data_IF_533490643651
#
_entry.id   IF_533490643651
#
_cell.length_a   1.000
_cell.length_b   1.000
_cell.length_c   1.000
_cell.angle_alpha   90.00
_cell.angle_beta   90.00
_cell.angle_gamma   90.00
#
_symmetry.space_group_name_H-M   'P 1'
#
loop_
_entity.id
_entity.type
_entity.pdbx_description
1 polymer ?
#
# COMPACT_ATOMS: atom_id res chain seq x y z
N UNK A 1 -2.64 9.32 -2.15
CA UNK A 1 -1.66 9.06 -1.40
C UNK A 1 -3.02 9.69 -0.23
N UNK A 2 -3.48 8.77 1.11
CA UNK A 2 -4.54 9.02 1.82
C UNK A 2 -3.72 10.00 2.95
N UNK A 3 -4.31 11.52 3.28
CA UNK A 3 -3.29 12.25 4.11
C UNK A 3 -4.81 12.46 4.99
N UNK A 4 -4.35 11.52 5.94
CA UNK A 4 -4.68 11.86 7.66
C UNK A 4 -4.78 13.21 8.03
N UNK A 5 -3.73 14.21 8.02
CA UNK A 5 -3.51 15.58 8.29
C UNK A 5 -4.61 16.50 7.39
N UNK A 6 -5.19 16.65 5.94
CA UNK A 6 -5.54 17.31 5.40
C UNK A 6 -6.69 18.27 5.84
N UNK A 7 -6.60 18.30 7.37
CA UNK A 7 -6.90 19.97 7.57
C UNK A 7 -6.83 21.29 7.15
N UNK A 8 -5.54 21.16 6.17
CA UNK A 8 -5.07 22.21 5.49
C UNK A 8 -4.62 21.65 4.44
N UNK A 9 -5.19 22.56 3.02
CA UNK A 9 -4.46 22.31 1.74
C UNK A 9 -2.52 22.01 1.97
N UNK A 10 -2.38 21.04 1.65
CA UNK A 10 -0.94 21.12 1.73
C UNK A 10 -0.21 22.04 1.06
N UNK A 11 0.87 22.45 1.19
CA UNK A 11 1.85 23.80 0.80
C UNK A 11 2.61 22.83 -0.74
N UNK A 12 2.19 22.97 -1.77
CA UNK A 12 2.56 22.18 -2.85
C UNK A 12 4.48 23.37 -3.36
N UNK A 13 5.07 22.12 -3.26
CA UNK A 13 6.12 22.87 -3.67
C UNK A 13 6.45 22.69 -5.33
N UNK A 14 6.07 22.01 -6.18
CA UNK A 14 5.72 21.91 -7.24
C UNK A 14 4.82 20.88 -7.12
N UNK A 15 4.92 20.18 -9.03
CA UNK A 15 3.90 18.68 -9.13
C UNK A 15 4.58 17.70 -8.29
N UNK A 16 5.74 17.10 -8.10
CA UNK A 16 5.67 16.35 -7.66
C UNK A 16 6.74 16.39 -6.13
N UNK A 17 6.71 17.33 -5.72
CA UNK A 17 6.80 17.92 -4.01
C UNK A 17 6.03 18.91 -3.10
N UNK A 18 6.37 18.07 -1.74
CA UNK A 18 4.78 18.88 -0.88
C UNK A 18 5.57 18.81 0.21
N UNK A 19 5.35 20.27 0.88
CA UNK A 19 5.77 20.01 2.51
C UNK A 19 5.28 19.43 3.23
N UNK A 20 5.71 18.39 4.10
CA UNK A 20 4.77 18.35 5.31
C UNK A 20 3.90 19.10 6.13
N UNK A 21 3.57 18.88 6.82
CA UNK A 21 2.33 19.35 8.03
C UNK A 21 2.98 19.58 9.37
N UNK A 22 2.68 20.29 10.38
CA UNK A 22 3.05 20.09 11.43
C UNK A 22 2.89 18.58 11.77
N UNK A 23 1.92 18.21 11.86
CA UNK A 23 1.50 16.43 12.47
C UNK A 23 2.60 15.69 11.91
N UNK A 24 2.85 16.11 10.71
CA UNK A 24 3.65 14.80 9.84
C UNK A 24 5.34 15.06 9.95
N UNK A 25 5.26 16.28 10.56
CA UNK A 25 6.65 16.71 10.78
C UNK A 25 7.07 16.38 12.26
N UNK A 26 5.90 16.07 13.36
CA UNK A 26 6.08 15.63 14.36
C UNK A 26 6.46 14.17 14.70
N UNK A 27 5.77 13.60 13.43
CA UNK A 27 5.67 12.19 13.56
C UNK A 27 6.98 12.14 12.99
N UNK A 28 7.39 12.27 11.69
CA UNK A 28 8.91 12.34 11.62
C UNK A 28 10.13 12.29 12.67
N UNK A 29 9.62 13.55 13.34
CA UNK A 29 11.06 13.79 14.48
C UNK A 29 10.77 12.56 15.34
N UNK A 30 9.72 12.42 15.66
CA UNK A 30 9.40 11.45 17.03
C UNK A 30 10.12 10.21 15.91
N UNK A 31 9.88 9.57 15.08
CA UNK A 31 10.63 8.55 14.18
C UNK A 31 12.22 8.49 14.34
N UNK A 32 12.98 9.96 13.99
CA UNK A 32 13.70 10.02 13.90
C UNK A 32 14.65 9.94 15.72
N UNK A 33 13.87 10.56 16.36
CA UNK A 33 14.55 10.21 17.74
C UNK A 33 14.01 9.30 18.47
N UNK A 34 13.46 8.42 18.22
CA UNK A 34 12.59 6.88 18.92
C UNK A 34 13.24 5.72 18.06
N UNK A 35 14.12 5.84 16.71
CA UNK A 35 14.54 4.64 16.15
C UNK A 35 13.42 4.00 15.94
N UNK A 36 12.76 4.48 14.63
CA UNK A 36 11.82 3.32 13.79
C UNK A 36 10.33 3.18 14.28
N UNK A 37 10.24 3.85 15.49
CA UNK A 37 8.91 3.76 16.24
C UNK A 37 7.35 4.14 15.42
N UNK A 38 7.52 4.58 14.05
CA UNK A 38 6.98 4.97 13.14
C UNK A 38 6.70 4.15 11.96
N UNK A 39 7.62 2.72 11.93
CA UNK A 39 7.88 2.12 11.03
C UNK A 39 6.15 0.89 11.44
N UNK A 40 5.39 1.00 10.47
CA UNK A 40 4.86 -0.57 10.14
C UNK A 40 4.63 -1.37 9.03
N UNK A 41 4.17 -2.75 9.63
CA UNK A 41 4.68 -3.34 8.60
C UNK A 41 3.17 -4.59 8.64
N UNK A 42 2.94 -4.46 7.27
CA UNK A 42 1.69 -5.76 7.03
C UNK A 42 2.29 -6.84 6.83
N UNK A 43 1.50 -8.26 7.12
CA UNK A 43 2.36 -9.50 7.23
C UNK A 43 1.24 -10.06 5.98
N UNK A 44 1.61 -10.98 4.69
CA UNK A 44 0.98 -11.33 3.60
C UNK A 44 1.25 -12.68 3.98
N UNK A 45 0.73 -14.02 4.40
CA UNK A 45 0.99 -15.11 4.36
C UNK A 45 0.10 -15.18 3.44
N UNK A 46 1.24 -16.12 2.59
CA UNK A 46 1.14 -17.10 1.47
C UNK A 46 1.23 -18.50 1.66
N UNK A 47 0.56 -19.05 0.56
CA UNK A 47 0.70 -20.77 -0.28
C UNK A 47 0.65 -20.13 -1.35
N UNK A 48 1.63 -20.56 -2.43
CA UNK A 48 1.66 -21.07 -4.11
C UNK A 48 3.23 -21.22 -4.14
N UNK A 49 3.93 -20.84 -5.48
CA UNK A 49 5.22 -21.49 -5.92
C UNK A 49 5.84 -20.77 -5.00
N UNK A 50 7.33 -20.87 -5.30
CA UNK A 50 8.42 -20.26 -5.04
C UNK A 50 8.59 -18.71 -5.93
N UNK A 51 8.89 -17.98 -4.78
CA UNK A 51 9.01 -16.69 -5.41
C UNK A 51 10.29 -16.17 -5.91
N UNK A 52 10.71 -16.06 -6.82
CA UNK A 52 12.34 -15.61 -7.43
C UNK A 52 12.09 -14.21 -7.21
N UNK A 53 13.30 -13.79 -7.27
CA UNK A 53 14.05 -12.50 -6.81
C UNK A 53 13.43 -11.33 -7.98
N UNK A 54 13.75 -11.99 -8.97
CA UNK A 54 13.50 -11.39 -10.17
C UNK A 54 11.69 -11.58 -10.52
N UNK A 55 11.30 -12.30 -10.18
CA UNK A 55 9.64 -12.24 -10.28
C UNK A 55 9.22 -10.64 -9.25
N UNK A 56 9.79 -10.98 -8.03
CA UNK A 56 9.20 -10.03 -6.73
C UNK A 56 9.51 -8.28 -7.37
N UNK A 57 10.58 -8.60 -7.72
CA UNK A 57 11.10 -7.31 -8.30
C UNK A 57 10.27 -6.37 -9.24
N UNK A 58 9.90 -7.79 -10.60
CA UNK A 58 9.23 -7.19 -11.54
C UNK A 58 7.96 -6.93 -11.69
N UNK A 59 7.39 -7.17 -10.09
CA UNK A 59 5.93 -7.28 -9.20
C UNK A 59 5.89 -5.84 -9.00
N UNK A 60 6.97 -5.44 -7.90
CA UNK A 60 7.25 -4.00 -7.09
C UNK A 60 7.54 -2.93 -8.12
N UNK A 61 7.85 -3.36 -9.30
CA UNK A 61 8.76 -2.13 -9.99
C UNK A 61 7.13 -1.94 -10.83
N UNK A 62 6.37 -3.11 -11.49
CA UNK A 62 4.81 -2.48 -11.52
C UNK A 62 3.83 -1.61 -10.99
N UNK A 63 3.47 -2.13 -9.71
CA UNK A 63 3.04 -1.06 -8.22
C UNK A 63 3.81 0.18 -8.58
N UNK A 64 4.71 0.12 -8.25
CA UNK A 64 6.01 1.46 -8.04
C UNK A 64 5.33 2.57 -9.04
N UNK A 65 4.73 2.22 -10.08
CA UNK A 65 4.48 3.45 -11.62
C UNK A 65 3.10 3.83 -11.17
N UNK A 66 2.14 2.74 -10.26
CA UNK A 66 0.76 3.51 -9.72
C UNK A 66 0.34 3.52 -8.77
N UNK A 67 1.56 3.62 -7.28
CA UNK A 67 1.54 3.90 -5.88
C UNK A 67 2.57 4.87 -5.96
N UNK A 68 1.63 6.34 -5.39
CA UNK A 68 3.05 7.06 -5.39
C UNK A 68 3.36 6.71 -3.89
N UNK A 69 3.06 5.81 -3.26
CA UNK A 69 3.60 5.89 -1.77
C UNK A 69 5.48 4.89 -1.83
N UNK A 70 5.38 4.67 -3.02
CA UNK A 70 6.59 3.82 -3.65
C UNK A 70 7.25 4.29 -4.42
N UNK A 71 7.39 5.53 -4.89
CA UNK A 71 7.97 6.37 -5.41
C UNK A 71 8.17 7.84 -4.52
N UNK A 72 7.69 7.59 -3.35
CA UNK A 72 7.98 8.58 -2.14
C UNK A 72 9.89 8.28 -1.34
N UNK A 73 9.88 9.78 -1.15
CA UNK A 73 11.41 9.59 -0.13
C UNK A 73 11.37 11.07 0.19
N UNK A 74 11.98 11.38 1.27
CA UNK A 74 11.93 12.54 2.12
C UNK A 74 13.29 12.88 2.19
N UNK A 75 12.79 14.74 1.97
CA UNK A 75 13.89 15.70 1.94
C UNK A 75 14.28 16.27 2.92
N UNK A 76 15.60 16.53 3.35
CA UNK A 76 15.69 17.92 4.58
C UNK A 76 14.84 19.35 3.84
N UNK A 77 14.03 20.17 4.39
CA UNK A 77 13.63 21.29 4.04
C UNK A 77 14.86 22.52 4.04
N UNK A 78 15.37 22.86 2.97
CA UNK A 78 16.07 23.86 3.08
C UNK A 78 15.96 25.47 3.53
N UNK A 79 14.27 25.63 3.32
CA UNK A 79 14.05 27.10 4.20
C UNK A 79 13.87 27.10 5.73
N UNK A 80 13.62 25.61 5.61
CA UNK A 80 13.52 25.68 7.91
C UNK A 80 13.60 24.32 8.07
N UNK A 81 14.96 24.41 8.98
CA UNK A 81 15.54 23.23 10.08
C UNK A 81 14.02 22.54 10.57
N UNK A 82 14.78 21.11 10.97
CA UNK A 82 13.87 20.21 11.27
C UNK A 82 12.55 20.06 10.67
N UNK A 83 12.17 20.65 9.37
CA UNK A 83 10.96 20.27 8.90
C UNK A 83 11.13 19.15 7.08
N UNK A 84 10.42 18.60 6.24
CA UNK A 84 10.63 17.90 5.37
C UNK A 84 10.14 17.81 4.74
N UNK A 85 10.21 17.83 3.36
CA UNK A 85 9.35 17.73 1.93
C UNK A 85 8.97 16.02 2.17
N UNK A 86 8.13 16.15 1.21
CA UNK A 86 7.80 14.64 0.84
C UNK A 86 8.18 14.76 -0.68
N UNK A 87 9.05 14.19 -1.25
CA UNK A 87 9.23 14.15 -3.30
C UNK A 87 8.94 12.69 -3.79
N UNK A 88 7.99 12.82 -4.42
CA UNK A 88 7.70 11.69 -5.62
C UNK A 88 9.16 11.60 -6.64
N UNK A 89 9.96 10.68 -6.57
CA UNK A 89 11.17 10.09 -7.72
C UNK A 89 10.78 8.82 -8.20
N UNK A 90 10.37 8.58 -9.51
CA UNK A 90 9.97 7.41 -10.38
C UNK A 90 11.86 6.76 -10.32
N UNK A 91 12.39 7.11 -10.05
CA UNK A 91 14.29 6.40 -9.85
C UNK A 91 14.26 5.67 -8.44
N UNK A 92 13.58 6.21 -7.69
CA UNK A 92 13.39 5.61 -6.02
C UNK A 92 13.47 4.26 -6.35
N UNK A 93 15.09 3.61 -5.61
CA UNK A 93 15.50 2.31 -5.46
C UNK A 93 14.35 1.65 -4.17
N UNK A 94 13.74 0.82 -4.04
CA UNK A 94 13.06 0.44 -3.37
C UNK A 94 14.04 -0.68 -2.62
N UNK A 95 13.88 -0.96 -1.06
CA UNK A 95 14.27 -2.18 -0.52
C UNK A 95 13.49 -3.16 -0.54
N UNK A 96 14.42 -4.47 -1.69
CA UNK A 96 14.10 -5.71 -1.53
C UNK A 96 14.54 -6.59 -0.97
N UNK A 97 14.33 -7.59 0.17
CA UNK A 97 14.96 -8.92 0.93
C UNK A 97 14.67 -9.82 1.05
N UNK A 98 15.58 -10.83 0.95
CA UNK A 98 15.28 -12.38 0.94
C UNK A 98 15.57 -12.52 2.03
N UNK A 99 15.03 -13.40 3.15
CA UNK A 99 15.16 -13.87 4.06
C UNK A 99 14.86 -15.29 4.20
N UNK A 100 16.40 -16.07 4.18
CA UNK A 100 15.99 -17.42 4.37
C UNK A 100 15.55 -18.11 5.55
N UNK A 101 14.18 -18.58 5.29
CA UNK A 101 13.86 -19.26 6.58
C UNK A 101 13.58 -20.57 6.98
N UNK A 102 13.47 -21.56 7.39
CA UNK A 102 13.01 -22.68 7.91
C UNK A 102 11.34 -22.77 7.93
N UNK A 103 10.85 -23.87 7.42
CA UNK A 103 9.04 -24.06 7.51
C UNK A 103 8.38 -23.78 8.66
N UNK A 104 9.50 -24.93 9.35
CA UNK A 104 8.80 -24.95 11.04
C UNK A 104 8.81 -23.61 11.55
N UNK A 105 9.42 -22.36 11.21
CA UNK A 105 9.50 -21.19 12.27
C UNK A 105 8.49 -20.18 11.62
N UNK A 106 7.99 -20.47 10.09
CA UNK A 106 7.32 -19.52 9.64
C UNK A 106 6.14 -18.35 10.16
N UNK A 107 5.61 -18.81 11.44
CA UNK A 107 4.77 -18.42 12.58
C UNK A 107 5.58 -17.60 13.18
N UNK A 108 6.36 -17.83 13.93
CA UNK A 108 7.22 -16.35 14.53
C UNK A 108 8.43 -16.01 13.76
N UNK A 109 9.25 -16.74 13.06
CA UNK A 109 10.56 -16.06 12.19
C UNK A 109 10.30 -14.57 11.39
N UNK A 110 9.18 -14.33 11.32
CA UNK A 110 9.17 -12.90 10.55
C UNK A 110 9.24 -11.46 12.25
N UNK A 111 8.89 -11.86 13.27
CA UNK A 111 8.62 -11.52 14.15
C UNK A 111 9.96 -11.10 15.03
N UNK A 112 10.95 -12.05 14.80
CA UNK A 112 11.96 -11.90 15.04
C UNK A 112 12.94 -11.02 14.27
N UNK A 113 12.74 -11.31 12.90
CA UNK A 113 13.53 -10.23 11.66
C UNK A 113 13.11 -9.20 12.12
N UNK A 114 12.06 -8.79 12.38
CA UNK A 114 11.23 -7.63 12.81
C UNK A 114 11.86 -6.40 14.27
N UNK A 115 11.88 -7.52 14.94
CA UNK A 115 12.46 -7.11 16.11
C UNK A 115 14.21 -6.59 16.22
N UNK A 116 14.87 -7.23 15.32
CA UNK A 116 16.08 -6.86 15.21
C UNK A 116 16.30 -5.93 14.38
N UNK A 117 15.27 -5.40 13.70
CA UNK A 117 15.48 -4.00 12.64
C UNK A 117 14.28 -2.86 12.52
N UNK A 118 13.49 -2.99 14.08
CA UNK A 118 12.59 -1.83 13.88
C UNK A 118 12.99 -0.65 14.89
N UNK A 119 14.71 -0.77 14.94
CA UNK A 119 15.62 0.37 15.30
C UNK A 119 15.80 1.13 14.05
N UNK A 120 15.80 0.51 13.16
CA UNK A 120 16.10 0.89 11.66
C UNK A 120 15.93 2.47 11.47
N UNK A 121 16.73 3.21 11.06
CA UNK A 121 15.99 4.79 10.86
C UNK A 121 16.14 4.94 9.55
N UNK A 122 14.89 4.84 8.85
CA UNK A 122 14.03 5.34 7.63
C UNK A 122 15.50 6.74 7.14
N UNK A 123 16.54 6.60 6.41
CA UNK A 123 17.35 7.83 5.55
C UNK A 123 16.67 8.45 4.74
N UNK A 124 17.17 9.57 4.87
CA UNK A 124 16.62 11.00 4.11
C UNK A 124 17.16 10.78 2.63
N UNK A 125 16.27 10.73 1.62
CA UNK A 125 16.62 10.27 0.26
C UNK A 125 16.50 9.07 -0.46
N UNK A 126 15.99 8.28 0.90
CA UNK A 126 15.73 7.53 -0.08
C UNK A 126 14.03 6.58 0.08
N UNK A 127 13.73 5.45 -0.68
CA UNK A 127 12.22 5.02 -0.54
C UNK A 127 11.95 4.51 1.27
N UNK A 128 10.27 5.12 1.03
CA UNK A 128 10.00 4.77 2.45
C UNK A 128 8.97 3.59 2.46
N UNK A 129 9.38 2.49 1.70
CA UNK A 129 8.78 1.37 1.51
C UNK A 129 10.00 0.26 1.47
N UNK A 130 9.79 -0.65 1.72
CA UNK A 130 9.97 -2.24 1.94
C UNK A 130 9.78 -3.21 1.85
N UNK A 131 10.02 -4.37 1.54
CA UNK A 131 9.87 -5.72 0.82
C UNK A 131 10.75 -6.78 1.57
N UNK A 132 10.03 -7.46 2.37
CA UNK A 132 10.53 -8.47 2.71
C UNK A 132 9.98 -9.76 2.65
N UNK A 133 10.62 -10.93 1.61
CA UNK A 133 10.33 -12.14 0.81
C UNK A 133 11.02 -13.25 2.12
N UNK A 134 10.29 -13.79 2.75
CA UNK A 134 10.64 -14.58 3.95
C UNK A 134 9.81 -16.11 3.05
N UNK A 135 10.81 -16.96 2.73
CA UNK A 135 10.69 -18.61 2.62
C UNK A 135 11.62 -19.78 2.65
N UNK A 136 11.51 -20.65 2.54
CA UNK A 136 12.41 -22.15 3.38
C UNK A 136 13.35 -22.20 1.49
N UNK A 137 14.39 -22.18 1.23
CA UNK A 137 14.92 -22.13 0.08
C UNK A 137 14.88 -24.30 -0.16
N UNK A 138 14.89 -24.97 0.87
CA UNK A 138 14.34 -26.26 0.45
C UNK A 138 13.09 -26.82 -0.46
N UNK A 139 11.91 -25.59 -0.14
CA UNK A 139 10.81 -26.28 -0.20
C UNK A 139 10.75 -25.24 -1.75
N UNK A 140 11.37 -25.12 -2.68
CA UNK A 140 11.02 -24.07 -4.12
C UNK A 140 10.32 -25.08 -4.84
N UNK A 141 10.36 -26.53 -4.75
CA UNK A 141 9.01 -27.10 -5.14
C UNK A 141 7.53 -27.72 -4.36
N UNK A 142 7.56 -26.99 -3.48
CA UNK A 142 6.21 -27.30 -2.74
C UNK A 142 5.76 -25.86 -2.28
N UNK A 143 4.38 -25.56 -3.52
CA UNK A 143 3.34 -25.06 -3.41
C UNK A 143 2.31 -24.82 -2.07
N UNK A 144 2.43 -25.54 -1.40
CA UNK A 144 1.92 -25.74 0.01
C UNK A 144 2.95 -25.27 1.39
N UNK A 145 4.09 -24.92 0.93
CA UNK A 145 4.86 -24.71 1.92
C UNK A 145 4.38 -22.78 2.14
N UNK A 146 4.52 -22.47 2.98
CA UNK A 146 4.06 -21.24 3.83
C UNK A 146 5.27 -20.45 3.58
N UNK A 147 4.88 -19.13 2.86
CA UNK A 147 5.61 -17.97 2.68
C UNK A 147 5.40 -16.96 3.13
N UNK A 148 5.75 -15.94 3.48
CA UNK A 148 5.74 -14.43 4.09
C UNK A 148 6.26 -13.49 3.35
N UNK A 149 5.09 -12.43 2.63
CA UNK A 149 5.72 -11.36 2.47
C UNK A 149 5.47 -10.18 3.75
N UNK A 150 6.31 -9.56 3.73
CA UNK A 150 6.17 -8.52 4.47
C UNK A 150 6.52 -7.05 4.16
N UNK A 151 5.71 -6.62 3.90
CA UNK A 151 5.63 -5.00 3.30
C UNK A 151 5.70 -3.93 4.71
N UNK A 152 6.88 -2.71 4.65
CA UNK A 152 7.13 -2.42 5.83
C UNK A 152 7.06 -0.95 4.79
N UNK A 153 6.10 0.21 5.82
CA UNK A 153 6.29 1.59 5.42
C UNK A 153 6.54 2.04 6.87
N UNK A 154 6.70 3.72 6.64
CA UNK A 154 7.24 5.16 7.52
C UNK A 154 5.36 5.92 7.31
N UNK A 155 4.87 4.86 8.73
CA UNK A 155 3.71 5.54 9.20
C UNK A 155 3.32 7.70 8.79
N UNK A 156 4.40 7.93 8.88
CA UNK A 156 4.05 9.30 8.47
C UNK A 156 3.73 9.91 7.44
N UNK A 157 3.51 8.89 5.93
CA UNK A 157 3.08 8.93 4.63
C UNK A 157 2.58 7.76 4.35
N UNK A 158 2.08 7.19 4.91
CA UNK A 158 1.47 5.83 4.76
C UNK A 158 0.63 5.55 5.90
N UNK A 159 -0.74 5.12 5.51
CA UNK A 159 -1.84 4.99 6.55
C UNK A 159 -2.25 3.01 6.23
N UNK A 160 -2.36 2.20 7.07
CA UNK A 160 -2.79 1.01 6.45
C UNK A 160 -3.60 0.44 5.73
N UNK A 161 -4.81 1.57 5.26
CA UNK A 161 -5.30 1.46 4.20
C UNK A 161 -4.36 1.09 2.84
N UNK A 162 -3.38 2.38 2.91
CA UNK A 162 -2.67 2.44 1.57
C UNK A 162 -1.59 1.46 1.50
N UNK A 163 -1.12 0.74 2.76
CA UNK A 163 -0.35 -0.44 2.46
C UNK A 163 -1.05 -1.43 2.12
N UNK A 164 -2.19 -1.76 2.66
CA UNK A 164 -3.01 -2.76 1.72
C UNK A 164 -3.52 -2.72 1.04
N UNK A 165 -3.84 -1.82 0.43
CA UNK A 165 -3.90 -1.66 -1.13
C UNK A 165 -2.60 -2.35 -2.16
N UNK A 166 -1.17 -1.73 -1.55
CA UNK A 166 -0.13 -2.32 -1.85
C UNK A 166 -0.09 -3.20 -1.82
N UNK A 167 -0.30 -4.27 -0.86
CA UNK A 167 -0.55 -5.53 -0.21
C UNK A 167 -0.77 -6.50 -0.77
N UNK A 168 -2.46 -6.38 -1.18
CA UNK A 168 -2.88 -6.82 -2.46
C UNK A 168 -2.73 -6.25 -3.87
N UNK A 169 -2.43 -5.40 -4.93
CA UNK A 169 -2.04 -5.60 -5.73
C UNK A 169 -0.60 -6.20 -6.17
N UNK A 170 -0.05 -6.27 -4.70
CA UNK A 170 1.32 -7.32 -5.17
C UNK A 170 1.03 -8.66 -5.02
N UNK A 171 0.33 -9.40 -4.66
CA UNK A 171 -0.84 -10.40 -4.85
C UNK A 171 -1.02 -10.70 -6.22
N UNK A 172 -1.87 -9.93 -6.88
CA UNK A 172 -1.85 -9.81 -8.67
C UNK A 172 -1.28 -9.52 -8.69
N UNK A 173 -0.03 -8.47 -8.88
CA UNK A 173 0.81 -9.09 -9.71
C UNK A 173 1.77 -10.28 -9.60
N UNK A 174 1.97 -10.75 -8.79
CA UNK A 174 2.55 -11.88 -8.52
C UNK A 174 2.04 -13.10 -9.04
N UNK A 175 0.70 -13.03 -9.40
CA UNK A 175 -0.35 -14.01 -9.88
C UNK A 175 0.00 -13.86 -11.49
N UNK A 176 0.32 -12.82 -11.66
CA UNK A 176 0.57 -12.08 -13.45
C UNK A 176 -1.06 -13.18 -13.75
N UNK A 177 -0.93 -14.01 -14.81
CA UNK A 177 -2.72 -14.35 -15.95
C UNK A 177 -2.89 -15.46 -14.80
N UNK A 178 -2.48 -16.11 -14.26
CA UNK A 178 -3.12 -17.42 -13.16
C UNK A 178 -3.56 -16.58 -12.14
N UNK A 179 -4.97 -16.68 -12.08
CA UNK A 179 -5.67 -15.83 -10.98
C UNK A 179 -5.68 -17.36 -9.90
N UNK A 180 -5.39 -18.60 -10.49
CA UNK A 180 -5.83 -19.59 -9.77
C UNK A 180 -4.03 -20.14 -7.82
N UNK A 181 -3.41 -19.05 -8.96
CA UNK A 181 -2.20 -19.26 -8.19
C UNK A 181 -2.63 -17.89 -6.95
N UNK A 182 -2.32 -18.10 -5.77
CA UNK A 182 -2.78 -17.64 -4.09
C UNK A 182 -3.84 -17.66 -3.70
N UNK A 183 -4.87 -18.46 -4.66
CA UNK A 183 -6.54 -18.53 -4.54
C UNK A 183 -6.37 -18.88 -3.42
N UNK A 184 -6.04 -19.80 -2.69
CA UNK A 184 -6.22 -20.00 -0.79
C UNK A 184 -5.86 -18.90 0.06
N UNK A 185 -4.97 -17.81 -0.22
CA UNK A 185 -4.22 -17.23 0.40
C UNK A 185 -5.32 -15.64 -0.05
N UNK A 186 -5.69 -15.57 -0.60
CA UNK A 186 -6.94 -15.01 -1.34
C UNK A 186 -8.17 -14.87 -0.91
N UNK A 187 -8.07 -15.60 0.43
CA UNK A 187 -9.56 -15.46 0.93
C UNK A 187 -10.12 -14.16 0.36
N UNK A 188 -9.89 -12.69 0.52
CA UNK A 188 -10.61 -11.73 -0.20
C UNK A 188 -10.31 -11.78 -1.34
N UNK A 189 -11.85 -10.98 -2.28
CA UNK A 189 -12.17 -10.64 -3.01
C UNK A 189 -10.83 -10.59 -3.70
N UNK A 190 -10.20 -10.45 -5.17
CA UNK A 190 -9.36 -10.03 -5.53
C UNK A 190 -10.13 -8.38 -5.97
N UNK A 191 -9.48 -7.55 -5.56
CA UNK A 191 -9.36 -5.87 -5.73
C UNK A 191 -9.19 -5.46 -7.02
N UNK A 192 -10.12 -5.74 -7.95
CA UNK A 192 -10.01 -5.26 -9.29
C UNK A 192 -9.59 -3.65 -8.82
N UNK A 193 -8.51 -3.48 -9.20
CA UNK A 193 -7.89 -1.73 -9.02
C UNK A 193 -8.98 -0.59 -9.14
N UNK A 194 -9.45 -0.58 -8.46
CA UNK A 194 -10.47 0.65 -7.41
C UNK A 194 -9.96 2.02 -7.45
N UNK A 195 -9.93 3.01 -7.88
CA UNK A 195 -9.06 4.35 -7.18
C UNK A 195 -10.28 4.70 -6.95
N UNK A 196 -10.29 5.05 -5.31
CA UNK A 196 -10.87 6.06 -4.82
C UNK A 196 -10.57 7.57 -4.49
N UNK A 197 -11.13 8.25 -5.49
CA UNK A 197 -10.97 9.84 -5.68
C UNK A 197 -11.80 10.61 -4.48
N UNK A 198 -10.81 11.00 -3.52
CA UNK A 198 -11.67 11.94 -2.73
C UNK A 198 -12.39 12.94 -3.04
N UNK A 199 -11.27 13.63 -4.06
CA UNK A 199 -11.64 15.28 -4.00
C UNK A 199 -12.74 15.18 -4.74
N UNK A 200 -12.84 13.79 -6.02
CA UNK A 200 -14.33 14.10 -7.12
C UNK A 200 -15.43 13.16 -6.36
N UNK A 201 -15.32 12.94 -4.71
CA UNK A 201 -16.71 11.85 -4.58
C UNK A 201 -16.88 10.75 -5.45
N UNK A 202 -15.69 10.08 -6.20
CA UNK A 202 -16.01 9.14 -6.80
C UNK A 202 -14.69 7.86 -6.72
N UNK A 203 -15.55 6.37 -7.24
CA UNK A 203 -14.93 5.11 -7.13
C UNK A 203 -14.63 5.07 -8.58
N UNK A 204 -13.91 4.87 -8.54
CA UNK A 204 -12.98 4.62 -10.38
C UNK A 204 -12.84 3.10 -10.45
N UNK A 205 -12.90 2.45 -11.30
CA UNK A 205 -12.52 1.12 -11.83
C UNK A 205 -11.51 1.51 -12.74
N UNK A 206 -10.30 0.51 -12.74
CA UNK A 206 -8.86 0.62 -13.79
C UNK A 206 -9.09 -0.78 -13.92
N UNK A 207 -8.80 -0.84 -15.33
CA UNK A 207 -8.41 -2.43 -15.98
C UNK A 207 -6.97 -2.42 -15.90
N UNK A 208 -6.51 -3.31 -15.75
CA UNK A 208 -4.93 -4.22 -15.71
C UNK A 208 -4.51 -3.39 -17.49
N UNK A 209 -3.36 -2.22 -16.75
CA UNK A 209 -2.23 -1.85 -17.98
C UNK A 209 -4.07 -0.19 -18.80
N UNK A 210 -4.94 0.04 -18.17
CA UNK A 210 -5.28 1.35 -18.56
C UNK A 210 -5.05 1.77 -18.30
N UNK A 211 -5.34 3.39 -19.23
CA UNK A 211 -4.55 4.62 -19.10
C UNK A 211 -5.84 5.26 -18.73
N UNK A 212 -7.12 4.97 -18.43
CA UNK A 212 -8.13 5.79 -17.72
C UNK A 212 -8.78 4.97 -17.03
N UNK A 213 -9.77 5.31 -16.17
CA UNK A 213 -10.25 4.48 -14.92
C UNK A 213 -11.93 5.02 -15.46
N UNK A 214 -12.75 4.01 -15.63
CA UNK A 214 -14.32 3.98 -15.57
C UNK A 214 -14.66 4.66 -14.22
N UNK A 215 -15.69 5.47 -14.04
CA UNK A 215 -16.23 5.24 -12.83
C UNK A 215 -17.35 4.76 -12.48
N UNK A 216 -17.39 4.01 -11.34
CA UNK A 216 -18.60 3.22 -11.39
C UNK A 216 -19.76 3.43 -10.25
N UNK A 217 -19.04 4.41 -9.40
CA UNK A 217 -20.29 4.80 -8.23
C UNK A 217 -20.10 6.59 -7.76
N UNK A 218 -21.02 7.16 -7.64
CA UNK A 218 -20.55 8.61 -7.27
C UNK A 218 -20.18 9.91 -8.49
N UNK A 219 -18.99 10.58 -8.07
CA UNK A 219 -18.89 11.99 -9.26
C UNK A 219 -19.81 13.08 -8.86
N UNK A 220 -20.53 12.75 -7.53
CA UNK A 220 -20.95 13.99 -7.15
C UNK A 220 -21.10 14.02 -5.70
N UNK A 221 -20.87 15.47 -5.68
CA UNK A 221 -21.31 14.87 -3.87
C UNK A 221 -22.58 15.35 -3.44
N UNK A 222 -23.01 14.74 -2.40
CA UNK A 222 -24.35 14.35 -1.60
C UNK A 222 -24.67 12.63 -0.77
N UNK A 223 -25.93 12.89 -0.74
CA UNK A 223 -26.61 12.15 0.37
C UNK A 223 -27.31 10.98 -0.64
N UNK A 224 -27.10 11.39 -1.91
CA UNK A 224 -28.45 9.84 -2.26
C UNK A 224 -27.63 8.78 -2.84
N UNK A 225 -28.16 7.64 -3.02
CA UNK A 225 -27.57 6.59 -3.43
C UNK A 225 -26.52 6.67 -4.24
N UNK A 226 -26.55 7.23 -5.33
CA UNK A 226 -25.73 7.48 -6.27
C UNK A 226 -24.58 8.48 -5.86
N UNK A 227 -24.56 9.03 -4.92
CA UNK A 227 -23.56 10.42 -4.27
C UNK A 227 -22.58 9.44 -3.16
N UNK A 228 -21.38 10.30 -3.10
CA UNK A 228 -20.76 9.95 -1.88
C UNK A 228 -20.27 11.31 -1.28
N UNK A 229 -20.33 11.38 -0.28
CA UNK A 229 -19.18 12.81 0.31
C UNK A 229 -18.18 12.31 1.41
N UNK A 230 -16.80 12.58 0.63
CA UNK A 230 -15.55 12.07 1.22
C UNK A 230 -15.33 10.55 1.06
N UNK A 231 -15.68 9.31 0.29
CA UNK A 231 -15.52 8.16 0.67
C UNK A 231 -14.36 8.16 1.07
N UNK A 232 -14.24 6.71 1.52
CA UNK A 232 -12.67 6.49 2.62
C UNK A 232 -11.81 5.39 1.80
N UNK A 233 -12.85 4.16 1.96
CA UNK A 233 -12.52 3.47 1.38
C UNK A 233 -13.87 2.42 1.01
N UNK A 234 -13.16 1.36 -0.48
CA UNK A 234 -14.03 0.47 -0.76
C UNK A 234 -13.36 -0.50 -0.35
N UNK A 235 -14.47 -1.87 -0.36
CA UNK A 235 -14.13 -3.31 -0.92
C UNK A 235 -15.06 -4.23 -1.29
N UNK A 236 -14.57 -4.66 -2.42
CA UNK A 236 -15.32 -5.84 -3.20
C UNK A 236 -15.83 -6.99 -2.31
N UNK A 237 -16.96 -7.78 -2.51
CA UNK A 237 -17.29 -8.74 -1.93
C UNK A 237 -16.81 -9.80 -3.15
N UNK A 238 -16.96 -11.65 -2.83
CA UNK A 238 -16.77 -12.13 -3.33
C UNK A 238 -17.78 -12.49 -4.90
N UNK A 239 -18.79 -11.91 -4.57
CA UNK A 239 -20.19 -11.80 -5.77
C UNK A 239 -19.52 -10.51 -6.33
N UNK A 240 -18.27 -9.97 -6.18
CA UNK A 240 -18.11 -8.52 -7.30
C UNK A 240 -18.98 -7.11 -6.60
N UNK A 241 -19.67 -7.75 -5.42
CA UNK A 241 -20.34 -6.48 -5.09
C UNK A 241 -19.46 -5.72 -4.52
N UNK A 242 -19.84 -4.05 -4.38
CA UNK A 242 -18.86 -3.15 -3.79
C UNK A 242 -19.51 -2.36 -2.65
N UNK A 243 -18.44 -2.56 -1.77
CA UNK A 243 -18.98 -1.93 0.05
C UNK A 243 -18.17 -0.43 0.09
N UNK A 244 -19.05 0.83 -0.17
CA UNK A 244 -18.31 2.02 -0.21
C UNK A 244 -18.28 2.74 1.36
N UNK A 245 -17.29 3.08 2.16
CA UNK A 245 -17.26 4.23 3.58
C UNK A 245 -17.32 5.47 3.12
N UNK A 246 -18.29 5.90 3.10
CA UNK A 246 -19.08 7.42 2.74
C UNK A 246 -18.51 8.07 3.59
N UNK A 247 -18.27 8.15 4.33
CA UNK A 247 -17.12 8.75 5.56
C UNK A 247 -17.69 9.75 6.26
N UNK A 248 -18.03 10.86 5.31
CA UNK A 248 -18.68 12.16 5.15
C UNK A 248 -20.28 12.31 5.39
N UNK A 249 -20.67 11.04 4.91
CA UNK A 249 -22.20 10.96 5.46
C UNK A 249 -22.27 9.74 6.65
N UNK A 250 -21.12 9.71 7.42
CA UNK A 250 -21.66 8.36 8.03
C UNK A 250 -22.14 7.47 8.05
N UNK A 251 -21.84 6.68 6.81
CA UNK A 251 -22.21 5.24 6.56
C UNK A 251 -21.31 4.79 5.60
N UNK A 252 -22.18 3.42 5.33
CA UNK A 252 -21.62 2.50 4.45
C UNK A 252 -22.77 1.96 3.10
N UNK A 253 -22.06 2.00 2.01
CA UNK A 253 -22.93 1.82 1.21
C UNK A 253 -22.83 0.35 0.35
N UNK A 254 -23.47 0.08 -0.12
CA UNK A 254 -23.60 -1.51 -0.70
C UNK A 254 -24.44 -1.23 -1.97
N UNK A 255 -23.24 -1.55 -2.96
CA UNK A 255 -23.78 -1.65 -4.84
C UNK A 255 -23.22 -2.85 -4.80
N UNK A 256 -24.48 -3.57 -5.66
CA UNK A 256 -24.82 -5.04 -6.74
C UNK A 256 -23.83 -3.91 -8.42
N UNK A 257 -22.81 -4.51 -8.47
CA UNK A 257 -22.31 -3.68 -9.86
C UNK A 257 -22.59 -5.57 -10.74
N UNK A 258 -23.17 -6.34 -10.73
CA UNK A 258 -23.61 -7.45 -11.57
C UNK A 258 -25.00 -7.54 -12.39
N UNK A 259 -25.45 -5.92 -12.01
CA UNK A 259 -27.08 -5.89 -12.85
C UNK A 259 -26.10 -4.44 -13.35
N UNK A 260 -26.62 -4.59 -14.47
CA UNK A 260 -26.40 -3.22 -15.93
C UNK A 260 -27.88 -2.23 -15.76
#
# INVERSE_FOLDING_TARGET
MFSWFQQNTPIVVNEKQRLLGSAENALMQASQQCQGYMKFGEVLHIRGPHISSNTLSMAINHLQRRHPVLRSRLQINPEKSDTYILEEDDTVQLKIRQIPRKRVDHQIFWRQEWRERERDITAIGQGLTEFWLLQDPEDDNDDNSPREIVVICEHSVCDGLSLSNVAHELLIALAGEDDSIFQKSLNWPITMETAIQQSNNRVQRWLPNASSGTTIVGGTQGTATNQLNFPETVLFDKYNNLLVVDRGNNRIQFFNLTTC
#
